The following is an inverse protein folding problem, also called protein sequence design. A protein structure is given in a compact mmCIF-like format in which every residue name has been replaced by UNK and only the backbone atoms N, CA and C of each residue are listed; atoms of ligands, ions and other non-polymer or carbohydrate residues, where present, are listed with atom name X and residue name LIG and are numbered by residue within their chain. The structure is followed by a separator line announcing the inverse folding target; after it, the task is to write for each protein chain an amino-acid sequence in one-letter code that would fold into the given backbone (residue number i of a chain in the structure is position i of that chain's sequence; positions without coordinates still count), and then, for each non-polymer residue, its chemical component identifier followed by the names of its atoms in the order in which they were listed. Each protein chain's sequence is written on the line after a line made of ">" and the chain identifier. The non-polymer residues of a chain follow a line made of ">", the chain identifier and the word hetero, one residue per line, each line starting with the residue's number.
data_IF_536656196868
#
_entry.id   IF_536656196868
#
_cell.length_a   1.000
_cell.length_b   1.000
_cell.length_c   1.000
_cell.angle_alpha   90.00
_cell.angle_beta   90.00
_cell.angle_gamma   90.00
#
_symmetry.space_group_name_H-M   'P 1'
#
loop_
_entity.id
_entity.type
_entity.pdbx_description
1 polymer ?
#
# COMPACT_ATOMS: atom_id res chain seq x y z
N UNK A 1 -32.78 -13.24 29.35
CA UNK A 1 -31.59 -12.29 28.45
C UNK A 1 -32.44 -13.03 27.11
N UNK A 2 -33.32 -11.44 26.09
CA UNK A 2 -33.21 -11.50 24.63
C UNK A 2 -31.97 -12.37 24.12
N UNK A 3 -32.03 -12.98 23.44
CA UNK A 3 -30.47 -13.30 22.58
C UNK A 3 -30.62 -12.33 21.44
N UNK A 4 -29.20 -11.77 21.29
CA UNK A 4 -29.11 -10.91 20.57
C UNK A 4 -29.16 -11.30 18.72
N UNK A 5 -30.05 -10.42 17.99
CA UNK A 5 -30.28 -10.89 16.76
C UNK A 5 -28.79 -11.67 15.93
N UNK A 6 -29.18 -13.05 15.72
CA UNK A 6 -28.13 -13.19 14.25
C UNK A 6 -27.97 -12.41 13.01
N UNK A 7 -27.04 -11.84 12.68
CA UNK A 7 -27.05 -10.87 11.24
C UNK A 7 -28.11 -12.06 10.11
N UNK A 8 -28.44 -11.21 9.34
CA UNK A 8 -29.80 -11.37 8.57
C UNK A 8 -28.40 -11.88 7.54
N UNK A 9 -29.24 -13.75 6.94
CA UNK A 9 -28.56 -14.15 6.11
C UNK A 9 -28.26 -13.25 4.42
N UNK A 10 -28.47 -12.31 4.42
CA UNK A 10 -28.14 -11.53 3.66
C UNK A 10 -27.69 -9.74 3.36
N UNK A 11 -27.26 -9.72 4.76
CA UNK A 11 -26.55 -7.98 5.04
C UNK A 11 -24.94 -8.47 5.26
N UNK A 12 -23.86 -8.17 3.93
CA UNK A 12 -22.76 -8.02 4.10
C UNK A 12 -22.03 -6.83 4.96
N UNK A 13 -21.17 -7.07 5.83
CA UNK A 13 -20.39 -6.60 6.82
C UNK A 13 -19.65 -5.90 5.96
N UNK A 14 -19.43 -4.16 6.40
CA UNK A 14 -18.04 -3.19 6.04
C UNK A 14 -16.81 -3.81 5.70
N UNK A 15 -16.62 -4.77 7.06
CA UNK A 15 -15.10 -5.49 7.32
C UNK A 15 -14.92 -6.43 6.18
N UNK A 16 -16.41 -7.36 5.86
CA UNK A 16 -15.93 -8.28 4.80
C UNK A 16 -15.80 -7.57 3.33
N UNK A 17 -16.68 -6.79 2.59
CA UNK A 17 -15.96 -6.51 1.85
C UNK A 17 -14.80 -5.38 1.56
N UNK A 18 -14.32 -5.24 2.78
CA UNK A 18 -12.57 -4.47 2.59
C UNK A 18 -11.88 -5.64 3.19
N UNK A 19 -12.36 -7.10 3.53
CA UNK A 19 -10.92 -7.99 3.86
C UNK A 19 -11.10 -8.45 2.46
N UNK A 20 -11.97 -8.82 1.19
CA UNK A 20 -12.09 -8.74 0.21
C UNK A 20 -11.36 -8.41 -0.85
N UNK A 21 -11.53 -6.90 -0.62
CA UNK A 21 -10.45 -5.73 -1.96
C UNK A 21 -9.14 -5.93 -1.29
N UNK A 22 -8.83 -6.26 0.45
CA UNK A 22 -7.70 -6.37 0.80
C UNK A 22 -6.94 -7.42 -0.39
N UNK A 23 -8.12 -8.84 -0.32
CA UNK A 23 -7.44 -10.13 -0.93
C UNK A 23 -6.98 -9.55 -2.27
N UNK A 24 -7.74 -8.98 -2.94
CA UNK A 24 -7.69 -8.10 -4.10
C UNK A 24 -6.70 -7.92 -4.82
N UNK A 25 -6.67 -6.90 -3.66
CA UNK A 25 -5.14 -5.79 -3.86
C UNK A 25 -3.58 -6.70 -3.47
N UNK A 26 -3.68 -7.74 -2.63
CA UNK A 26 -2.59 -8.69 -2.24
C UNK A 26 -2.70 -9.06 -3.87
N UNK A 27 -3.40 -9.66 -4.71
CA UNK A 27 -3.06 -10.10 -5.87
C UNK A 27 -2.86 -9.42 -6.98
N UNK A 28 -3.71 -8.22 -7.59
CA UNK A 28 -3.04 -7.25 -7.97
C UNK A 28 -1.73 -6.36 -7.91
N UNK A 29 -1.31 -6.63 -6.62
CA UNK A 29 0.33 -6.14 -6.23
C UNK A 29 1.44 -7.39 -6.47
N UNK A 30 0.89 -8.49 -6.79
CA UNK A 30 1.43 -9.75 -6.46
C UNK A 30 2.08 -9.97 -5.41
N UNK A 31 1.68 -9.60 -4.44
CA UNK A 31 2.05 -9.93 -2.69
C UNK A 31 1.36 -11.57 -2.54
N UNK A 32 1.88 -11.83 -1.56
CA UNK A 32 1.66 -13.26 -1.44
C UNK A 32 -0.12 -13.31 -0.28
N UNK A 33 -0.67 -14.40 -0.94
CA UNK A 33 -2.31 -13.73 -0.43
C UNK A 33 -2.12 -13.89 1.23
N UNK A 34 -3.08 -12.67 1.69
CA UNK A 34 -3.71 -12.53 3.16
C UNK A 34 -2.26 -11.46 3.54
N UNK A 35 -1.47 -11.04 2.63
CA UNK A 35 -0.46 -10.17 3.04
C UNK A 35 -1.00 -8.96 3.99
N UNK A 36 -1.74 -8.33 3.53
CA UNK A 36 -2.51 -7.37 4.28
C UNK A 36 -3.21 -7.44 5.25
N UNK A 37 -3.72 -8.79 5.08
CA UNK A 37 -4.83 -9.26 6.53
C UNK A 37 -3.36 -9.55 8.01
N UNK A 38 -2.48 -9.88 7.18
CA UNK A 38 -1.51 -10.58 8.40
C UNK A 38 -0.54 -9.09 9.07
N UNK A 39 -0.60 -8.31 8.03
CA UNK A 39 -0.24 -7.07 8.75
C UNK A 39 -1.07 -6.05 9.68
N UNK A 40 -2.44 -6.36 9.07
CA UNK A 40 -3.50 -6.01 10.29
C UNK A 40 -3.52 -6.61 11.72
N UNK A 41 -2.85 -8.07 11.68
CA UNK A 41 -3.13 -8.82 12.88
C UNK A 41 -1.85 -8.23 13.27
N UNK A 42 -0.70 -8.27 13.10
CA UNK A 42 0.32 -7.23 13.81
C UNK A 42 -0.39 -6.33 14.19
N UNK A 43 -0.52 -4.86 13.37
CA UNK A 43 -0.89 -3.98 14.49
C UNK A 43 -1.52 -3.73 15.44
N UNK A 44 -2.72 -4.68 15.08
CA UNK A 44 -4.32 -4.67 15.65
C UNK A 44 -3.52 -5.59 16.89
N UNK A 45 -2.46 -6.08 17.29
CA UNK A 45 -1.56 -6.65 18.24
C UNK A 45 -0.55 -5.58 18.96
N UNK A 46 -0.27 -4.50 18.33
CA UNK A 46 0.61 -3.82 18.77
C UNK A 46 -0.64 -2.42 19.29
N UNK A 47 -1.83 -2.25 18.80
CA UNK A 47 -2.61 -0.85 19.37
C UNK A 47 -3.12 -1.64 20.54
N UNK A 48 -3.68 -2.92 20.93
CA UNK A 48 -4.09 -3.88 22.10
C UNK A 48 -2.76 -3.43 22.89
N UNK A 49 -1.55 -3.71 22.69
CA UNK A 49 -0.44 -3.27 23.56
C UNK A 49 0.10 -2.12 24.26
N UNK A 50 -0.36 -0.92 23.12
CA UNK A 50 -0.53 -0.23 23.69
C UNK A 50 -1.86 0.83 24.10
N UNK A 51 -2.68 -0.33 24.30
CA UNK A 51 -3.95 0.45 25.19
C UNK A 51 -5.03 1.59 24.29
N UNK A 52 -4.63 1.59 22.94
CA UNK A 52 -5.28 2.34 22.25
C UNK A 52 -6.86 2.44 22.79
N UNK A 53 -7.90 3.36 22.62
CA UNK A 53 -8.95 3.66 22.24
C UNK A 53 -9.64 2.96 21.04
N UNK A 54 -10.87 2.30 21.52
CA UNK A 54 -11.69 1.37 20.34
C UNK A 54 -11.85 1.85 19.02
N UNK A 55 -11.63 3.52 18.96
CA UNK A 55 -11.89 4.42 17.45
C UNK A 55 -10.41 4.24 16.96
N UNK A 56 -9.32 4.31 17.63
CA UNK A 56 -7.89 4.31 17.29
C UNK A 56 -7.43 2.81 16.58
N UNK A 57 -8.25 1.62 17.46
CA UNK A 57 -8.45 0.24 16.99
C UNK A 57 -8.89 0.12 15.84
N UNK A 58 -10.02 0.57 15.51
CA UNK A 58 -11.05 0.14 14.45
C UNK A 58 -10.52 0.73 13.60
N UNK A 59 -9.67 2.45 13.05
CA UNK A 59 -8.72 3.30 12.63
C UNK A 59 -7.83 2.21 11.86
N UNK A 60 -6.87 1.73 12.93
CA UNK A 60 -6.15 0.73 13.07
C UNK A 60 -6.13 -0.35 11.86
N UNK A 61 -7.53 -1.04 11.79
CA UNK A 61 -7.83 -1.86 11.59
C UNK A 61 -8.02 -1.82 9.95
N UNK A 62 -8.99 -0.76 9.44
CA UNK A 62 -9.41 -0.31 8.24
C UNK A 62 -8.14 0.15 7.58
N UNK A 63 -7.23 1.09 8.39
CA UNK A 63 -5.82 1.56 7.67
C UNK A 63 -5.35 -0.01 6.91
N UNK A 64 -5.01 -0.96 7.76
CA UNK A 64 -3.91 -1.95 7.65
C UNK A 64 -4.60 -2.40 6.38
N UNK A 65 -5.90 -2.98 6.39
CA UNK A 65 -6.70 -3.75 5.10
C UNK A 65 -6.50 -2.95 3.47
N UNK A 66 -6.71 -1.34 4.01
CA UNK A 66 -6.66 -0.42 2.71
C UNK A 66 -5.51 -0.18 2.20
N UNK A 67 -4.25 -0.30 3.23
CA UNK A 67 -3.12 0.48 3.01
C UNK A 67 -2.56 0.22 1.48
N UNK A 68 -2.40 -0.54 0.23
CA UNK A 68 -2.17 -0.99 -0.21
C UNK A 68 -2.93 -0.52 -1.96
N UNK A 69 -4.64 -0.27 -1.35
CA UNK A 69 -6.00 -0.08 -2.12
C UNK A 69 -5.88 0.68 -2.98
N UNK A 70 -4.43 1.96 -2.62
CA UNK A 70 -4.25 2.89 -4.16
C UNK A 70 -3.31 2.14 -4.91
N UNK A 71 -2.50 1.79 -4.34
CA UNK A 71 -1.40 0.70 -5.23
C UNK A 71 -1.59 0.54 -6.92
N UNK A 72 -2.81 -0.11 -6.86
CA UNK A 72 -3.34 -0.71 -8.25
C UNK A 72 -3.44 0.25 -8.94
N UNK A 73 -3.71 1.66 -8.70
CA UNK A 73 -3.85 2.40 -9.62
C UNK A 73 -3.57 2.88 -11.27
N UNK A 74 -2.45 2.57 -10.91
CA UNK A 74 -1.72 2.65 -12.41
C UNK A 74 -0.99 1.18 -12.96
N UNK A 75 -1.53 -0.06 -12.61
CA UNK A 75 -1.16 -1.30 -12.55
C UNK A 75 -0.95 -1.41 -14.17
N UNK A 76 -1.22 -0.98 -15.23
CA UNK A 76 -0.54 -0.30 -16.57
C UNK A 76 0.42 0.08 -16.42
N UNK A 77 0.93 1.19 -15.84
CA UNK A 77 2.23 2.00 -16.08
C UNK A 77 2.98 1.35 -15.69
N UNK A 78 2.61 1.06 -14.26
CA UNK A 78 3.79 -0.13 -13.77
C UNK A 78 4.34 -1.38 -14.51
N UNK A 79 3.21 -2.21 -15.04
CA UNK A 79 3.82 -3.61 -16.11
C UNK A 79 4.47 -2.89 -17.20
N UNK A 80 4.48 -1.72 -17.49
CA UNK A 80 5.35 -1.03 -19.00
C UNK A 80 6.63 -0.55 -18.41
N UNK A 81 6.83 -0.40 -17.27
CA UNK A 81 8.19 0.18 -15.99
C UNK A 81 9.11 -1.20 -15.33
N UNK A 82 8.38 -1.76 -15.43
CA UNK A 82 8.70 -2.76 -14.18
C UNK A 82 8.52 -4.34 -14.18
N UNK A 83 9.37 -5.16 -14.70
CA UNK A 83 8.82 -6.54 -14.44
C UNK A 83 8.52 -7.26 -13.19
N UNK A 84 7.35 -8.16 -14.14
CA UNK A 84 6.59 -8.97 -12.68
C UNK A 84 7.34 -9.32 -11.11
N UNK A 85 6.92 -8.96 -10.32
CA UNK A 85 8.17 -9.15 -9.26
C UNK A 85 8.82 -8.38 -8.99
N UNK A 86 9.59 -7.55 -9.95
CA UNK A 86 10.89 -6.56 -9.52
C UNK A 86 10.56 -5.80 -8.30
N UNK A 87 9.20 -4.76 -8.07
CA UNK A 87 8.88 -3.85 -7.10
C UNK A 87 9.25 -4.60 -6.11
N UNK A 88 7.84 -5.78 -5.92
CA UNK A 88 7.96 -6.74 -4.83
C UNK A 88 9.37 -6.98 -4.38
N UNK A 89 10.31 -7.61 -5.08
CA UNK A 89 11.86 -7.64 -4.18
C UNK A 89 12.46 -6.96 -4.45
N UNK A 90 12.86 -5.74 -5.22
CA UNK A 90 13.97 -4.86 -4.52
C UNK A 90 13.46 -3.51 -4.54
N UNK A 91 12.38 -3.62 -4.50
CA UNK A 91 11.74 -1.24 -4.08
C UNK A 91 11.20 -1.34 -2.61
N UNK A 92 10.31 -2.45 -2.46
CA UNK A 92 9.45 -2.42 -1.34
C UNK A 92 10.05 -2.85 -0.04
N UNK A 93 10.97 -3.37 -0.11
CA UNK A 93 11.53 -3.57 1.00
C UNK A 93 12.76 -2.82 1.61
N UNK A 94 12.57 -1.85 0.95
CA UNK A 94 13.45 -0.01 1.00
C UNK A 94 12.95 1.17 0.75
N UNK A 95 11.74 0.81 1.01
CA UNK A 95 10.84 2.38 0.55
C UNK A 95 11.03 3.36 1.45
N UNK A 96 10.97 2.11 2.82
CA UNK A 96 11.41 3.26 4.11
C UNK A 96 12.86 3.73 4.39
N UNK A 97 13.56 2.70 3.39
CA UNK A 97 15.22 3.15 3.84
C UNK A 97 15.47 4.19 3.58
N UNK A 98 16.96 4.61 3.59
CA UNK A 98 17.65 5.74 3.67
C UNK A 98 17.51 6.21 1.83
N UNK A 99 17.72 7.24 1.72
CA UNK A 99 17.53 7.80 -0.17
C UNK A 99 18.83 6.79 -0.63
N UNK A 100 19.76 6.27 -0.66
CA UNK A 100 20.60 5.65 -1.09
C UNK A 100 20.00 3.99 -1.30
N UNK A 101 19.66 3.29 -0.08
CA UNK A 101 18.79 2.00 -0.34
C UNK A 101 17.19 2.16 -0.96
N UNK A 102 16.72 3.47 -1.56
CA UNK A 102 15.66 3.04 -2.04
C UNK A 102 16.27 3.63 -3.38
N UNK A 103 17.36 4.37 -4.22
CA UNK A 103 17.90 4.54 -5.45
C UNK A 103 18.39 2.87 -5.82
N UNK A 104 19.07 2.78 -4.86
CA UNK A 104 19.38 1.54 -5.11
C UNK A 104 18.39 0.24 -5.83
N UNK A 105 17.30 0.33 -4.73
CA UNK A 105 15.97 -0.28 -5.01
C UNK A 105 15.34 -0.07 -6.56
N UNK A 106 15.04 1.43 -6.78
CA UNK A 106 14.47 1.79 -7.86
C UNK A 106 15.15 1.05 -9.16
N UNK A 107 16.82 1.52 -9.17
CA UNK A 107 17.46 1.17 -10.24
C UNK A 107 17.63 -0.61 -10.65
N UNK A 108 17.25 -1.23 -9.64
CA UNK A 108 17.04 -2.71 -9.73
C UNK A 108 15.95 -3.30 -10.21
N UNK A 109 14.82 -2.53 -9.76
CA UNK A 109 13.48 -2.46 -9.75
C UNK A 109 13.43 -2.61 -11.65
N UNK A 110 13.88 -1.24 -12.12
CA UNK A 110 13.99 -0.98 -13.28
C UNK A 110 14.74 -2.31 -14.27
N UNK A 111 16.03 -2.41 -13.53
CA UNK A 111 16.70 -3.34 -14.46
C UNK A 111 16.82 -4.37 -14.63
N UNK A 112 16.18 -5.35 -15.89
CA UNK A 112 16.01 -6.72 -16.27
C UNK A 112 17.10 -7.28 -16.07
N UNK A 113 17.68 -8.35 -14.80
CA UNK A 113 18.90 -8.78 -14.60
C UNK A 113 19.46 -9.16 -15.50
N UNK A 114 18.57 -9.97 -16.53
CA UNK A 114 18.91 -11.47 -17.36
C UNK A 114 19.02 -11.07 -18.76
N UNK A 115 18.88 -9.47 -18.92
CA UNK A 115 19.44 -8.59 -20.40
C UNK A 115 20.96 -8.65 -20.75
N UNK A 116 21.45 -8.88 -21.51
CA UNK A 116 22.67 -8.55 -21.88
C UNK A 116 23.23 -6.48 -21.47
N UNK A 117 24.42 -6.35 -20.87
CA UNK A 117 24.75 -5.09 -20.36
C UNK A 117 24.32 -3.84 -21.04
N UNK A 118 24.18 -3.96 -22.46
CA UNK A 118 24.05 -2.81 -23.44
C UNK A 118 22.09 -2.69 -23.18
N UNK A 119 22.12 -3.76 -23.23
CA UNK A 119 20.15 -3.94 -23.37
C UNK A 119 19.63 -3.32 -22.08
N UNK A 120 20.56 -3.75 -20.79
CA UNK A 120 20.20 -3.08 -19.49
C UNK A 120 19.92 -1.21 -19.21
N UNK A 121 21.10 -1.05 -19.99
CA UNK A 121 21.44 0.53 -20.21
C UNK A 121 20.48 1.04 -21.09
N UNK A 122 19.98 0.58 -21.82
CA UNK A 122 18.93 1.36 -22.85
C UNK A 122 17.88 0.91 -22.35
N UNK A 123 17.09 -0.01 -21.26
CA UNK A 123 15.73 0.35 -20.71
C UNK A 123 16.46 1.14 -19.33
N UNK A 124 17.12 0.44 -18.85
CA UNK A 124 16.96 2.02 -17.80
C UNK A 124 16.95 3.82 -18.17
N UNK A 125 17.78 3.93 -19.64
CA UNK A 125 18.20 5.42 -20.52
C UNK A 125 16.40 5.46 -20.68
N UNK A 126 15.79 4.65 -21.03
CA UNK A 126 14.39 4.90 -21.27
C UNK A 126 13.23 4.86 -20.32
N UNK A 127 13.31 4.12 -19.58
CA UNK A 127 12.29 3.79 -18.23
C UNK A 127 12.82 4.45 -17.50
N UNK A 128 13.63 5.07 -16.50
CA UNK A 128 14.03 6.06 -15.62
C UNK A 128 13.21 7.25 -15.74
N UNK A 129 12.98 8.22 -16.52
CA UNK A 129 12.66 9.12 -17.23
C UNK A 129 11.49 8.81 -17.52
N UNK A 130 10.80 8.13 -17.44
CA UNK A 130 9.36 8.00 -18.03
C UNK A 130 8.69 7.44 -16.38
N UNK A 131 9.33 6.27 -15.32
CA UNK A 131 8.84 6.85 -14.02
C UNK A 131 9.36 7.66 -13.32
N UNK A 132 10.33 8.74 -13.12
CA UNK A 132 10.52 10.21 -12.95
C UNK A 132 9.33 10.93 -13.40
N UNK A 133 8.65 10.85 -14.45
CA UNK A 133 7.65 11.77 -14.80
C UNK A 133 6.61 11.45 -14.41
N UNK A 134 6.31 10.10 -14.39
CA UNK A 134 5.11 9.36 -13.91
C UNK A 134 4.50 9.27 -12.36
N UNK A 135 5.77 9.47 -11.87
CA UNK A 135 5.73 9.34 -10.17
C UNK A 135 4.92 10.56 -9.15
N UNK A 136 4.64 11.81 -9.82
CA UNK A 136 3.56 12.42 -8.76
C UNK A 136 2.56 11.95 -9.24
N UNK A 137 2.44 11.61 -10.28
CA UNK A 137 1.02 11.12 -10.61
C UNK A 137 0.36 10.49 -10.23
N UNK A 138 1.43 9.01 -9.84
CA UNK A 138 1.18 7.70 -9.49
C UNK A 138 0.92 8.22 -7.79
N UNK A 139 1.84 9.14 -6.87
CA UNK A 139 1.12 9.52 -5.90
C UNK A 139 -0.32 10.06 -5.62
N UNK A 140 -0.24 11.17 -6.62
CA UNK A 140 -1.96 11.39 -6.77
C UNK A 140 -3.05 10.89 -6.73
N UNK A 141 -2.82 9.32 -7.80
CA UNK A 141 -3.76 8.83 -8.77
C UNK A 141 -4.11 7.44 -7.11
N UNK A 142 -2.76 7.57 -6.54
CA UNK A 142 -2.77 6.14 -5.14
C UNK A 142 -3.43 6.82 -4.21
N UNK A 143 -3.36 8.17 -3.67
CA UNK A 143 -4.58 8.74 -3.23
C UNK A 143 -5.94 8.69 -2.99
N UNK A 144 -6.20 9.28 -4.23
CA UNK A 144 -7.04 9.57 -4.94
C UNK A 144 -8.24 8.29 -4.84
N UNK A 145 -7.35 6.87 -5.14
CA UNK A 145 -8.42 6.05 -5.27
C UNK A 145 -8.15 5.65 -3.85
N UNK A 146 -7.37 5.93 -2.97
CA UNK A 146 -7.55 4.64 -1.32
C UNK A 146 -8.56 6.11 -0.79
N UNK A 147 -9.14 6.62 -1.22
CA UNK A 147 -9.70 7.70 -0.74
C UNK A 147 -11.22 7.58 -1.65
N UNK A 148 -11.06 7.69 -2.61
CA UNK A 148 -12.49 7.33 -3.12
C UNK A 148 -12.80 5.41 -2.78
N UNK A 149 -12.14 4.83 -2.41
CA UNK A 149 -12.47 3.41 -1.92
C UNK A 149 -12.71 3.63 -0.85
N UNK A 150 -11.95 4.20 -0.13
CA UNK A 150 -12.48 4.36 1.91
C UNK A 150 -13.89 5.05 1.52
N UNK A 151 -14.33 6.11 0.71
CA UNK A 151 -15.47 6.73 1.24
C UNK A 151 -16.48 5.44 0.22
N UNK A 152 -15.99 4.89 -0.30
CA UNK A 152 -17.98 4.36 -1.09
C UNK A 152 -17.71 3.00 -0.05
N UNK A 153 -16.94 2.23 0.53
CA UNK A 153 -16.91 1.35 2.01
C UNK A 153 -17.24 1.89 3.20
N UNK A 154 -18.15 3.73 3.16
CA UNK A 154 -18.39 3.74 4.72
C UNK A 154 -17.36 3.58 5.56
N UNK A 155 -16.42 3.28 5.53
CA UNK A 155 -15.79 3.91 6.60
C UNK A 155 -14.70 5.49 6.96
N UNK A 156 -15.21 5.60 8.19
CA UNK A 156 -14.31 6.98 8.73
C UNK A 156 -13.20 7.75 8.00
N UNK A 157 -13.65 8.94 7.66
CA UNK A 157 -13.06 9.79 7.30
C UNK A 157 -11.37 10.28 7.64
N UNK A 158 -11.61 9.64 8.86
CA UNK A 158 -10.50 9.55 9.82
C UNK A 158 -9.34 8.40 9.09
N UNK A 159 -9.81 7.43 8.55
CA UNK A 159 -9.35 6.11 7.84
C UNK A 159 -8.90 6.88 6.60
N UNK A 160 -9.29 7.49 6.09
CA UNK A 160 -9.08 8.31 4.49
C UNK A 160 -7.77 9.28 4.73
N UNK A 161 -8.12 9.79 5.96
CA UNK A 161 -6.95 10.58 6.43
C UNK A 161 -5.47 10.13 7.04
N UNK A 162 -5.82 9.06 6.88
CA UNK A 162 -4.37 8.25 7.88
C UNK A 162 -3.00 8.12 6.39
N UNK A 163 -3.78 7.47 5.15
CA UNK A 163 -3.32 7.86 4.08
C UNK A 163 -1.94 8.92 4.15
N UNK A 164 -2.41 9.99 4.13
CA UNK A 164 -1.44 11.28 3.91
C UNK A 164 -0.10 10.95 4.71
N UNK A 165 -0.18 10.10 5.86
CA UNK A 165 0.63 9.77 6.69
C UNK A 165 1.87 8.40 6.44
N UNK A 166 1.00 8.07 5.32
CA UNK A 166 1.73 6.58 5.17
C UNK A 166 3.60 6.28 4.84
N UNK A 167 3.83 7.02 3.96
CA UNK A 167 5.22 7.21 3.79
C UNK A 167 5.98 8.19 5.11
N UNK A 168 5.65 8.48 5.92
CA UNK A 168 6.11 9.14 6.72
C UNK A 168 6.66 8.21 7.97
N UNK A 169 8.15 8.84 8.26
CA UNK A 169 9.02 8.11 9.51
C UNK A 169 8.96 8.57 10.60
N UNK A 170 9.14 7.56 11.84
CA UNK A 170 9.70 8.18 13.18
C UNK A 170 10.84 9.13 13.78
N UNK A 171 12.04 8.81 12.12
CA UNK A 171 13.06 10.08 12.33
C UNK A 171 12.86 11.27 11.57
N UNK A 172 11.60 11.76 11.55
CA UNK A 172 10.88 12.99 10.89
C UNK A 172 11.74 13.11 9.32
N UNK A 173 11.86 12.23 8.74
CA UNK A 173 13.11 11.85 7.03
C UNK A 173 11.56 11.54 6.49
N UNK A 174 10.26 11.59 6.68
CA UNK A 174 9.23 11.05 5.94
C UNK A 174 8.95 12.18 4.99
N UNK A 175 8.10 12.10 3.60
CA UNK A 175 7.33 13.32 2.51
C UNK A 175 7.40 14.31 3.41
N UNK A 176 6.47 14.22 4.37
CA UNK A 176 5.63 15.54 5.01
C UNK A 176 6.34 16.01 6.33
N UNK A 177 7.69 15.34 6.46
CA UNK A 177 8.62 15.79 7.47
C UNK A 177 7.83 15.61 8.83
N UNK A 178 6.89 14.61 9.05
CA UNK A 178 6.22 15.24 10.51
C UNK A 178 7.27 14.23 11.48
N UNK A 179 7.35 15.42 12.97
CA UNK A 179 7.99 14.60 13.84
C UNK A 179 6.82 13.67 14.97
N UNK A 180 7.48 12.78 15.49
CA UNK A 180 6.49 11.58 16.84
C UNK A 180 7.22 12.17 17.97
#
# INVERSE_FOLDING_TARGET
>A
MPGEPSPSRGQVRTAEVIATLCLATDMGMGFPLEHGLHSTVVAHRLAERLGVDTETAAQTYYGCLLFYAGCTADAEISAELFQEGSLLEHFLPVVFGSPVQTLGGIARALADPDAPPVLRALQGATRLPKAARGHQRHITAMCEVAQMLSDQMGVSSAVSGLFVHFTERWDGRGSARLRG
#
